data_IF_883207916115
#
_entry.id   IF_883207916115
#
_cell.length_a   1.000
_cell.length_b   1.000
_cell.length_c   1.000
_cell.angle_alpha   90.00
_cell.angle_beta   90.00
_cell.angle_gamma   90.00
#
_symmetry.space_group_name_H-M   'P 1'
#
loop_
_entity.id
_entity.type
_entity.pdbx_description
1 polymer ?
#
# COMPACT_ATOMS: atom_id res chain seq x y z
N UNK A 1 32.53 -17.20 -7.62
CA UNK A 1 31.02 -17.69 -7.44
C UNK A 1 29.94 -17.68 -6.69
N UNK A 2 31.00 -17.45 -5.48
CA UNK A 2 30.03 -17.56 -3.89
C UNK A 2 29.69 -16.60 -3.19
N UNK A 3 29.87 -15.61 -4.02
CA UNK A 3 29.33 -14.33 -3.17
C UNK A 3 27.92 -13.78 -3.18
N UNK A 4 27.52 -13.88 -4.39
CA UNK A 4 26.01 -13.59 -5.21
C UNK A 4 24.83 -14.58 -4.53
N UNK A 5 25.46 -15.76 -4.17
CA UNK A 5 24.86 -16.69 -3.74
C UNK A 5 24.35 -16.27 -2.16
N UNK A 6 25.13 -16.33 -1.02
CA UNK A 6 25.32 -15.40 0.12
C UNK A 6 24.56 -14.78 0.41
N UNK A 7 24.40 -13.81 -0.50
CA UNK A 7 23.73 -12.61 -0.87
C UNK A 7 21.96 -12.79 -0.75
N UNK A 8 21.61 -13.83 -1.82
CA UNK A 8 20.60 -14.33 -2.50
C UNK A 8 20.05 -15.23 -1.32
N UNK A 9 20.85 -15.94 -0.33
CA UNK A 9 19.92 -16.74 0.50
C UNK A 9 20.19 -15.42 1.95
N UNK A 10 20.72 -14.80 2.73
CA UNK A 10 20.45 -13.85 3.65
C UNK A 10 19.22 -13.45 3.17
N UNK A 11 19.33 -12.77 1.95
CA UNK A 11 17.75 -11.86 1.91
C UNK A 11 16.66 -12.59 2.09
N UNK A 12 16.39 -14.40 1.35
CA UNK A 12 15.79 -14.82 1.55
C UNK A 12 15.04 -15.05 3.03
N UNK A 13 16.06 -15.29 3.99
CA UNK A 13 16.01 -15.59 5.28
C UNK A 13 15.79 -14.22 6.30
N UNK A 14 15.98 -13.00 6.00
CA UNK A 14 15.39 -11.53 6.26
C UNK A 14 14.30 -11.39 5.78
N UNK A 15 13.80 -12.14 4.53
CA UNK A 15 12.38 -12.11 4.37
C UNK A 15 11.47 -13.05 5.22
N UNK A 16 12.16 -14.28 5.60
CA UNK A 16 11.77 -15.22 6.55
C UNK A 16 11.44 -15.35 8.09
N UNK A 17 12.30 -14.15 8.53
CA UNK A 17 12.12 -13.59 9.93
C UNK A 17 10.83 -12.34 10.06
N UNK A 18 10.89 -11.52 8.77
CA UNK A 18 10.29 -10.47 9.01
C UNK A 18 8.86 -10.94 8.77
N UNK A 19 8.77 -12.03 8.28
CA UNK A 19 7.58 -12.72 7.72
C UNK A 19 7.11 -13.42 9.23
N UNK A 20 7.62 -14.23 9.83
CA UNK A 20 7.29 -15.17 10.88
C UNK A 20 7.12 -13.67 12.05
N UNK A 21 7.97 -12.63 12.45
CA UNK A 21 7.97 -11.68 13.31
C UNK A 21 6.32 -10.48 12.81
N UNK A 22 5.70 -10.82 11.82
CA UNK A 22 4.06 -10.45 11.37
C UNK A 22 3.51 -11.20 11.71
N UNK A 23 3.17 -12.61 11.44
CA UNK A 23 2.67 -13.09 11.69
C UNK A 23 2.47 -13.82 13.09
N UNK A 24 3.99 -13.40 14.53
CA UNK A 24 3.79 -13.71 15.40
C UNK A 24 3.23 -12.53 16.17
N UNK A 25 3.21 -11.27 15.73
CA UNK A 25 2.57 -9.82 16.17
C UNK A 25 0.99 -10.23 15.77
N UNK A 26 0.71 -10.49 14.47
CA UNK A 26 -0.66 -10.58 14.64
C UNK A 26 -1.58 -11.18 15.19
N UNK A 27 -0.94 -13.09 15.32
CA UNK A 27 -0.74 -13.93 16.67
C UNK A 27 -1.51 -12.92 17.91
N UNK A 28 -0.29 -12.39 18.48
CA UNK A 28 -0.97 -11.64 19.83
C UNK A 28 -2.19 -10.78 19.82
N UNK A 29 -2.00 -9.69 18.77
CA UNK A 29 -2.74 -8.91 18.36
C UNK A 29 -4.04 -8.85 18.43
N UNK A 30 -4.50 -10.21 17.82
CA UNK A 30 -5.63 -10.97 17.40
C UNK A 30 -5.89 -11.43 18.74
N UNK A 31 -5.31 -12.24 19.86
CA UNK A 31 -5.69 -12.55 20.60
C UNK A 31 -6.27 -11.97 21.96
N UNK A 32 -5.49 -10.48 22.11
CA UNK A 32 -5.90 -9.29 22.61
C UNK A 32 -7.12 -8.87 22.31
N UNK A 33 -7.19 -8.59 20.87
CA UNK A 33 -8.19 -7.82 20.36
C UNK A 33 -9.88 -8.83 20.76
N UNK A 34 -9.54 -10.39 20.91
CA UNK A 34 -11.03 -10.95 21.31
C UNK A 34 -10.80 -10.69 22.65
N UNK A 35 -10.22 -10.81 23.80
CA UNK A 35 -10.39 -10.64 24.78
C UNK A 35 -11.15 -8.73 25.20
N UNK A 36 -10.51 -7.77 24.54
CA UNK A 36 -11.22 -6.77 24.05
C UNK A 36 -12.52 -6.54 23.52
N UNK A 37 -13.33 -7.50 22.62
CA UNK A 37 -14.45 -7.93 22.27
C UNK A 37 -15.69 -8.58 22.87
N UNK A 38 -14.53 -9.74 24.02
CA UNK A 38 -15.62 -10.08 24.52
C UNK A 38 -15.74 -9.04 26.13
N UNK A 39 -15.13 -8.26 26.47
CA UNK A 39 -15.21 -7.35 27.48
C UNK A 39 -16.33 -6.41 27.34
N UNK A 40 -16.27 -6.40 26.30
CA UNK A 40 -17.42 -4.71 25.65
C UNK A 40 -18.49 -5.44 25.14
N UNK A 41 -18.91 -6.59 24.78
CA UNK A 41 -19.74 -7.39 24.44
C UNK A 41 -19.96 -7.18 22.84
N UNK A 42 -18.77 -6.61 22.10
CA UNK A 42 -19.21 -5.67 21.37
C UNK A 42 -19.53 -7.26 19.93
N UNK A 43 -20.78 -7.28 19.56
CA UNK A 43 -20.99 -8.10 18.56
C UNK A 43 -20.11 -7.88 17.17
N UNK A 44 -19.44 -8.16 16.72
CA UNK A 44 -18.68 -7.85 15.74
C UNK A 44 -19.43 -7.97 14.34
N UNK A 45 -19.50 -7.23 13.69
CA UNK A 45 -20.55 -7.23 12.25
C UNK A 45 -20.18 -7.90 11.53
N UNK A 46 -20.42 -9.36 11.56
CA UNK A 46 -20.36 -10.72 10.82
C UNK A 46 -20.79 -10.35 8.98
N UNK A 47 -20.26 -10.03 8.48
CA UNK A 47 -20.27 -9.38 7.07
C UNK A 47 -20.61 -11.14 6.52
N UNK A 48 -21.84 -11.37 5.89
CA UNK A 48 -22.48 -12.63 5.19
C UNK A 48 -21.35 -12.60 3.88
N UNK A 49 -21.56 -13.76 3.03
CA UNK A 49 -21.03 -13.64 1.69
C UNK A 49 -22.11 -12.38 0.84
N UNK A 50 -23.33 -12.39 0.90
CA UNK A 50 -24.15 -11.88 0.37
C UNK A 50 -24.22 -10.32 0.46
N UNK A 51 -23.93 -9.94 1.36
CA UNK A 51 -23.50 -8.55 1.63
C UNK A 51 -22.15 -8.53 1.59
N UNK A 52 -21.19 -8.74 1.39
CA UNK A 52 -19.82 -8.45 1.32
C UNK A 52 -19.95 -8.53 -0.75
N UNK A 53 -20.84 -9.16 -0.98
CA UNK A 53 -20.87 -9.26 -2.57
C UNK A 53 -21.89 -7.56 -3.70
N UNK A 54 -22.86 -7.50 -2.43
CA UNK A 54 -23.65 -6.67 -2.73
C UNK A 54 -22.43 -4.99 -2.47
N UNK A 55 -21.99 -4.96 -1.35
CA UNK A 55 -20.97 -3.63 -1.26
C UNK A 55 -19.56 -3.69 -1.70
N UNK A 56 -19.20 -5.00 -1.79
CA UNK A 56 -17.86 -4.87 -3.19
C UNK A 56 -18.72 -4.37 -4.59
N UNK A 57 -19.70 -5.01 -5.11
CA UNK A 57 -20.38 -4.70 -5.97
C UNK A 57 -20.06 -3.08 -6.39
N UNK A 58 -20.85 -2.51 -5.21
CA UNK A 58 -21.56 -1.27 -5.22
C UNK A 58 -19.56 -0.43 -4.59
N UNK A 59 -18.90 -0.53 -4.41
CA UNK A 59 -17.83 -0.07 -4.30
C UNK A 59 -17.01 0.13 -5.26
N UNK A 60 -17.06 -0.92 -5.91
CA UNK A 60 -16.57 -1.31 -7.76
C UNK A 60 -17.07 -0.46 -8.51
N UNK A 61 -18.31 -0.07 -8.19
CA UNK A 61 -19.19 0.16 -9.13
C UNK A 61 -18.73 2.44 -8.96
N UNK A 62 -18.63 2.41 -7.98
CA UNK A 62 -18.56 3.48 -7.31
C UNK A 62 -16.84 3.75 -8.20
N UNK A 63 -15.84 2.94 -7.61
CA UNK A 63 -14.52 3.26 -8.25
C UNK A 63 -14.33 3.39 -9.66
N UNK A 64 -15.10 1.96 -10.40
CA UNK A 64 -15.07 2.45 -11.82
C UNK A 64 -16.15 3.86 -12.50
N UNK A 65 -16.77 4.05 -11.86
CA UNK A 65 -17.60 5.74 -12.56
C UNK A 65 -16.88 6.93 -11.42
N UNK A 66 -15.62 6.30 -10.81
CA UNK A 66 -14.65 7.50 -10.22
C UNK A 66 -14.42 8.79 -11.32
N UNK A 67 -13.78 7.94 -12.94
CA UNK A 67 -13.15 8.57 -13.95
C UNK A 67 -14.80 9.55 -14.32
N UNK A 68 -15.46 9.30 -14.33
CA UNK A 68 -16.82 9.73 -15.04
C UNK A 68 -18.12 10.50 -14.41
N UNK A 69 -17.74 10.51 -13.01
CA UNK A 69 -17.90 11.48 -11.91
C UNK A 69 -16.86 12.85 -12.22
N UNK A 70 -15.73 12.51 -12.08
CA UNK A 70 -14.66 13.61 -11.89
C UNK A 70 -14.74 14.33 -13.33
N UNK A 71 -15.46 13.80 -14.30
CA UNK A 71 -15.35 14.58 -15.73
C UNK A 71 -16.85 15.29 -15.54
N UNK A 72 -17.94 14.44 -14.91
CA UNK A 72 -19.40 15.51 -14.80
C UNK A 72 -18.70 16.60 -14.18
N UNK A 73 -18.24 15.96 -12.67
CA UNK A 73 -17.86 17.19 -11.97
C UNK A 73 -17.17 18.29 -12.26
N UNK A 74 -15.85 18.19 -13.35
CA UNK A 74 -15.49 19.31 -13.70
C UNK A 74 -16.15 19.69 -14.96
N UNK A 75 -17.45 19.30 -15.78
CA UNK A 75 -18.18 20.32 -16.54
C UNK A 75 -19.22 21.12 -15.81
N UNK A 76 -19.56 20.36 -14.40
CA UNK A 76 -20.10 21.07 -13.15
C UNK A 76 -19.75 22.35 -13.14
N UNK A 77 -18.44 22.28 -12.45
CA UNK A 77 -17.55 22.98 -12.22
C UNK A 77 -17.40 23.91 -12.78
N UNK A 78 -16.94 24.05 -14.13
CA UNK A 78 -16.51 24.58 -15.35
C UNK A 78 -17.92 25.49 -16.18
N UNK A 79 -19.14 24.96 -15.53
CA UNK A 79 -20.47 25.94 -16.25
C UNK A 79 -20.40 26.96 -14.89
N UNK A 80 -20.20 26.53 -14.23
CA UNK A 80 -20.43 27.56 -12.43
C UNK A 80 -19.11 28.07 -12.68
N UNK A 81 -18.10 27.90 -12.25
CA UNK A 81 -16.78 28.72 -12.62
C UNK A 81 -16.43 29.79 -13.21
N UNK A 82 -17.04 29.60 -14.26
CA UNK A 82 -16.84 30.70 -15.82
C UNK A 82 -17.39 32.26 -15.53
N UNK A 83 -18.02 32.33 -14.22
CA UNK A 83 -18.68 33.57 -14.20
C UNK A 83 -17.77 34.28 -13.05
N UNK A 84 -17.04 33.48 -12.46
CA UNK A 84 -16.18 34.33 -11.64
C UNK A 84 -14.60 33.68 -11.41
N UNK A 85 -14.23 32.91 -12.46
CA UNK A 85 -12.67 32.46 -12.74
C UNK A 85 -11.63 33.50 -13.24
N UNK A 86 -11.62 34.07 -13.87
CA UNK A 86 -10.51 34.72 -15.00
C UNK A 86 -9.56 35.08 -13.83
N UNK A 87 -9.52 35.96 -12.20
CA UNK A 87 -8.71 35.86 -11.28
C UNK A 87 -7.83 34.75 -10.56
N UNK A 88 -9.07 33.61 -10.29
CA UNK A 88 -8.54 32.33 -9.70
C UNK A 88 -7.75 30.99 -10.51
N UNK A 89 -8.30 31.20 -11.98
CA UNK A 89 -7.48 30.46 -12.52
C UNK A 89 -5.97 30.26 -12.91
N UNK A 90 -5.23 31.50 -12.44
CA UNK A 90 -3.65 31.69 -12.74
C UNK A 90 -3.07 31.21 -11.16
N UNK A 91 -3.86 31.13 -10.20
CA UNK A 91 -3.62 30.99 -8.97
C UNK A 91 -3.98 29.60 -8.39
N UNK A 92 -4.70 28.86 -9.66
CA UNK A 92 -5.17 27.37 -9.52
C UNK A 92 -4.06 26.92 -10.13
N UNK A 93 -3.98 27.17 -11.59
CA UNK A 93 -3.31 26.41 -12.27
C UNK A 93 -1.79 26.27 -11.80
N UNK A 94 -1.47 27.16 -11.18
CA UNK A 94 -0.04 27.18 -10.04
C UNK A 94 -0.18 26.19 -9.42
N UNK A 95 -1.46 26.10 -8.95
CA UNK A 95 -0.96 25.34 -7.56
C UNK A 95 -1.33 23.58 -7.86
N UNK A 96 -1.85 23.65 -8.90
CA UNK A 96 -2.36 22.05 -9.73
C UNK A 96 -0.91 21.76 -10.31
N UNK A 97 -0.37 22.59 -10.79
CA UNK A 97 1.02 22.03 -11.19
C UNK A 97 2.26 21.44 -10.21
N UNK A 98 1.86 22.54 -8.89
CA UNK A 98 2.54 21.96 -7.61
C UNK A 98 2.15 20.92 -6.87
N UNK A 99 0.44 20.51 -7.23
CA UNK A 99 0.03 18.92 -6.81
C UNK A 99 0.43 18.16 -7.95
N UNK A 100 1.96 17.63 -7.96
CA UNK A 100 2.43 16.69 -8.69
C UNK A 100 1.50 15.55 -8.29
N UNK A 101 1.20 14.64 -9.22
CA UNK A 101 0.74 13.57 -9.28
C UNK A 101 1.43 12.67 -8.40
N UNK A 102 2.95 12.87 -8.24
CA UNK A 102 3.79 12.07 -6.70
C UNK A 102 3.14 12.34 -5.50
N UNK A 103 1.89 13.63 -5.58
CA UNK A 103 1.68 13.75 -4.10
C UNK A 103 0.52 12.80 -4.01
N UNK A 104 -0.47 12.34 -4.78
CA UNK A 104 -1.40 11.50 -4.50
C UNK A 104 -1.59 10.67 -4.05
N UNK A 105 -0.32 9.93 -4.41
CA UNK A 105 0.01 8.49 -3.94
C UNK A 105 0.66 8.38 -2.14
N UNK A 106 1.26 9.64 -1.99
CA UNK A 106 2.10 9.71 -0.74
C UNK A 106 0.71 10.39 0.52
N UNK A 107 -0.38 10.98 -0.01
CA UNK A 107 -1.28 11.07 0.57
C UNK A 107 -1.95 10.43 0.96
N UNK A 108 -2.58 9.23 -0.22
CA UNK A 108 -3.36 7.85 0.11
C UNK A 108 -2.41 6.65 1.16
N UNK A 109 -1.17 7.12 0.85
CA UNK A 109 0.08 5.83 1.66
C UNK A 109 -0.18 6.86 2.87
N UNK A 110 -0.29 8.10 3.28
CA UNK A 110 -0.16 8.56 4.52
C UNK A 110 -1.75 8.95 5.77
N UNK A 111 -2.61 8.45 4.75
CA UNK A 111 -4.22 8.06 5.14
C UNK A 111 -4.24 7.06 5.83
N UNK A 112 -3.50 6.00 5.10
CA UNK A 112 -3.87 4.69 5.56
C UNK A 112 -2.73 4.48 6.67
N UNK A 113 -1.70 4.56 6.57
CA UNK A 113 -0.94 4.85 8.02
C UNK A 113 -1.56 5.37 8.79
N UNK A 114 -2.16 6.68 8.71
CA UNK A 114 -3.21 7.27 10.17
C UNK A 114 -4.24 6.29 10.34
N UNK A 115 -5.02 5.80 9.20
CA UNK A 115 -6.14 4.51 9.73
C UNK A 115 -5.32 3.60 10.57
N UNK A 116 -4.53 3.08 10.21
CA UNK A 116 -3.82 1.76 10.56
C UNK A 116 -3.49 2.20 11.88
N UNK A 117 -2.96 3.79 12.59
CA UNK A 117 -2.36 3.80 13.84
C UNK A 117 -3.99 4.10 14.52
N UNK A 118 -4.73 4.85 14.24
CA UNK A 118 -5.81 5.11 14.73
C UNK A 118 -6.63 3.73 15.14
N UNK A 119 -6.53 2.39 14.20
CA UNK A 119 -7.17 1.42 14.48
C UNK A 119 -6.32 0.56 15.47
N UNK A 120 -4.78 0.89 15.25
CA UNK A 120 -4.03 0.37 16.91
C UNK A 120 -3.97 0.89 17.75
N UNK A 121 -4.60 2.12 18.13
CA UNK A 121 -4.76 3.03 19.06
C UNK A 121 -6.35 2.71 20.03
N UNK A 122 -7.01 2.73 19.48
CA UNK A 122 -8.21 3.03 19.27
C UNK A 122 -8.25 1.37 20.37
N UNK A 123 -8.02 0.59 20.36
CA UNK A 123 -8.01 -0.72 21.33
C UNK A 123 -7.46 -0.44 23.13
N UNK A 124 -6.57 0.86 22.92
CA UNK A 124 -6.14 0.95 23.98
C UNK A 124 -6.17 1.76 25.11
N UNK A 125 -6.81 3.12 23.94
CA UNK A 125 -7.01 4.83 24.30
C UNK A 125 -8.34 5.30 24.09
N UNK A 126 -8.77 5.55 24.68
CA UNK A 126 -10.11 6.52 24.57
C UNK A 126 -9.92 7.27 22.98
N UNK A 127 -11.32 7.17 22.23
CA UNK A 127 -11.57 7.38 20.76
C UNK A 127 -10.53 8.91 20.35
N UNK A 128 -10.99 9.95 21.11
CA UNK A 128 -9.99 11.46 20.18
C UNK A 128 -8.75 11.16 20.52
N UNK A 129 -7.66 10.47 21.38
CA UNK A 129 -6.77 10.66 21.56
C UNK A 129 -6.26 9.25 20.19
N UNK A 130 -6.97 8.49 19.85
CA UNK A 130 -6.79 7.67 18.93
C UNK A 130 -6.77 8.10 17.72
N UNK A 131 -7.60 8.93 17.51
CA UNK A 131 -7.76 10.16 16.07
C UNK A 131 -6.33 11.07 16.24
N UNK A 132 -5.82 11.60 17.15
CA UNK A 132 -4.82 12.53 17.71
C UNK A 132 -3.81 11.89 16.89
N UNK A 133 -3.35 10.56 17.69
CA UNK A 133 -2.23 9.51 16.87
C UNK A 133 -2.11 9.07 16.06
N UNK A 134 -3.39 8.54 15.51
CA UNK A 134 -3.40 8.32 13.84
C UNK A 134 -2.85 9.65 13.02
N UNK A 135 -3.37 10.57 13.37
CA UNK A 135 -2.94 12.08 12.51
C UNK A 135 -1.88 12.35 12.78
N UNK A 136 -0.85 12.37 14.15
CA UNK A 136 0.54 12.08 14.46
C UNK A 136 1.87 11.15 13.37
N UNK A 137 0.97 9.89 13.53
CA UNK A 137 1.43 9.29 12.47
C UNK A 137 1.43 9.15 11.57
N UNK A 138 0.40 9.54 10.35
CA UNK A 138 0.43 10.07 9.59
C UNK A 138 1.15 11.18 9.37
N UNK A 139 1.57 12.18 9.61
CA UNK A 139 2.20 13.40 9.37
C UNK A 139 3.65 12.67 9.78
N UNK A 140 4.06 12.08 11.07
CA UNK A 140 5.39 11.45 11.38
C UNK A 140 5.82 10.72 10.16
N UNK A 141 5.29 9.93 9.01
CA UNK A 141 5.56 9.56 7.99
C UNK A 141 6.16 10.50 6.85
N UNK A 142 5.15 11.25 6.66
CA UNK A 142 5.44 12.48 5.44
C UNK A 142 6.67 13.16 6.33
N UNK A 143 7.08 13.84 7.08
CA UNK A 143 7.86 14.22 7.98
C UNK A 143 9.73 13.30 7.74
N UNK A 144 8.96 11.82 8.67
CA UNK A 144 10.56 11.30 8.43
C UNK A 144 10.10 10.10 7.73
N UNK A 145 9.90 10.41 6.92
CA UNK A 145 10.09 9.42 5.55
C UNK A 145 11.66 8.13 5.39
N UNK A 146 11.76 7.69 6.62
CA UNK A 146 13.01 6.91 6.62
C UNK A 146 12.62 5.51 6.22
N UNK A 147 13.59 4.50 5.34
CA UNK A 147 13.55 3.23 5.49
C UNK A 147 12.78 1.92 6.90
N UNK A 148 13.31 2.34 7.95
CA UNK A 148 13.30 1.63 9.09
C UNK A 148 11.53 2.00 9.22
N UNK A 149 11.30 3.48 9.44
CA UNK A 149 9.75 3.87 9.71
C UNK A 149 8.56 3.39 8.73
N UNK A 150 8.85 3.20 7.58
CA UNK A 150 8.03 2.53 6.54
C UNK A 150 7.93 1.14 6.15
N UNK A 151 8.83 0.40 6.96
CA UNK A 151 8.53 -1.04 6.99
C UNK A 151 8.01 -1.78 8.16
N UNK A 152 8.16 -0.71 9.14
CA UNK A 152 7.28 -0.81 10.51
C UNK A 152 5.76 -0.51 10.40
N UNK A 153 5.83 0.70 9.40
CA UNK A 153 4.58 0.54 9.34
C UNK A 153 3.19 0.01 8.48
N UNK A 154 4.33 -0.38 7.16
CA UNK A 154 4.16 -1.74 6.57
C UNK A 154 3.88 -3.11 7.43
N UNK A 155 4.22 -2.78 8.59
CA UNK A 155 4.15 -4.60 9.13
C UNK A 155 2.79 -4.53 10.31
N UNK A 156 2.55 -3.54 10.59
CA UNK A 156 1.64 -2.41 11.61
C UNK A 156 0.15 -2.47 10.41
N UNK A 157 0.57 -2.20 8.97
CA UNK A 157 -0.67 -2.20 8.62
C UNK A 157 -1.12 -3.70 7.99
N UNK A 158 -0.33 -4.35 7.76
CA UNK A 158 -0.48 -5.89 7.80
C UNK A 158 -0.98 -6.51 8.43
N UNK A 159 -0.63 -6.73 10.30
CA UNK A 159 -1.08 -6.89 11.31
C UNK A 159 -2.92 -6.29 11.25
N UNK A 160 -2.79 -5.46 11.47
CA UNK A 160 -4.40 -4.37 11.48
C UNK A 160 -5.24 -4.67 10.43
N UNK A 161 -4.98 -4.61 9.34
CA UNK A 161 -5.77 -5.38 8.31
C UNK A 161 -6.00 -6.66 8.26
N UNK A 162 -5.20 -7.64 8.66
CA UNK A 162 -5.18 -9.39 8.89
C UNK A 162 -6.18 -9.29 10.40
N UNK A 163 -6.74 -8.60 11.42
CA UNK A 163 -7.19 -8.32 12.36
C UNK A 163 -8.83 -8.37 11.99
N UNK A 164 -8.95 -6.66 11.38
CA UNK A 164 -10.39 -6.28 10.77
C UNK A 164 -10.62 -7.76 9.94
N UNK A 165 -10.01 -8.22 9.07
CA UNK A 165 -10.60 -8.89 8.05
C UNK A 165 -10.66 -10.09 8.63
N UNK A 166 -9.63 -10.83 9.54
CA UNK A 166 -9.89 -12.15 10.20
C UNK A 166 -10.83 -12.24 11.09
N UNK A 167 -11.20 -11.06 11.89
CA UNK A 167 -12.60 -10.81 12.84
C UNK A 167 -13.94 -10.77 12.19
N UNK A 168 -13.94 -9.89 11.15
CA UNK A 168 -15.08 -9.34 10.00
C UNK A 168 -15.72 -10.33 8.99
N UNK A 169 -14.47 -10.96 8.51
CA UNK A 169 -15.39 -12.34 7.60
C UNK A 169 -15.15 -13.26 8.28
N UNK A 170 -16.08 -14.28 7.45
CA UNK A 170 -16.41 -15.76 7.72
C UNK A 170 -15.47 -16.50 6.70
N UNK A 171 -15.11 -17.51 7.52
CA UNK A 171 -13.83 -18.75 6.79
C UNK A 171 -14.39 -18.76 5.05
N UNK A 172 -15.63 -18.87 4.80
CA UNK A 172 -16.33 -19.18 3.55
C UNK A 172 -16.04 -17.65 2.93
N UNK A 173 -16.21 -16.47 3.68
CA UNK A 173 -16.21 -15.32 2.67
C UNK A 173 -14.55 -15.01 2.33
N UNK A 174 -13.71 -15.17 2.93
CA UNK A 174 -12.24 -15.11 3.29
C UNK A 174 -11.93 -16.28 1.96
N UNK A 175 -12.26 -17.78 1.72
CA UNK A 175 -11.80 -18.49 1.36
C UNK A 175 -12.07 -18.10 -0.25
N UNK A 176 -13.29 -17.18 -0.86
CA UNK A 176 -13.84 -17.18 -1.81
C UNK A 176 -13.15 -15.75 -2.66
N UNK A 177 -12.69 -14.82 -1.28
CA UNK A 177 -11.91 -13.63 -1.79
C UNK A 177 -10.99 -13.67 -2.14
N UNK A 178 -10.05 -14.97 -1.37
CA UNK A 178 -8.60 -15.35 -1.95
C UNK A 178 -8.63 -15.87 -2.97
N UNK A 179 -9.62 -17.11 -2.98
CA UNK A 179 -9.44 -17.46 -4.39
C UNK A 179 -10.01 -16.04 -5.65
N UNK A 180 -10.56 -15.32 -5.70
CA UNK A 180 -11.06 -14.02 -6.22
C UNK A 180 -9.81 -13.28 -6.77
N UNK A 181 -9.42 -13.20 -5.51
CA UNK A 181 -8.03 -12.57 -5.54
C UNK A 181 -6.74 -12.88 -6.52
N UNK A 182 -6.50 -14.46 -6.17
CA UNK A 182 -5.85 -15.43 -6.91
C UNK A 182 -5.79 -15.37 -8.05
N UNK A 183 -7.28 -15.35 -9.19
CA UNK A 183 -7.40 -15.68 -10.31
C UNK A 183 -7.09 -13.61 -10.98
N UNK A 184 -7.29 -12.74 -10.44
CA UNK A 184 -6.88 -11.52 -10.28
C UNK A 184 -6.11 -10.98 -10.70
N UNK A 185 -5.11 -11.26 -9.64
CA UNK A 185 -3.58 -11.56 -9.36
C UNK A 185 -2.85 -12.02 -11.15
N UNK A 186 -3.06 -13.27 -11.11
CA UNK A 186 -3.18 -14.08 -12.81
C UNK A 186 -3.21 -13.16 -13.65
N UNK A 187 -4.72 -12.74 -13.69
CA UNK A 187 -4.79 -11.77 -15.07
C UNK A 187 -4.45 -10.72 -15.22
N UNK A 188 -4.14 -10.03 -14.20
CA UNK A 188 -3.07 -8.35 -14.05
C UNK A 188 -2.04 -9.06 -14.38
N UNK A 189 -1.22 -10.13 -14.07
CA UNK A 189 0.34 -10.10 -14.94
C UNK A 189 0.20 -10.39 -16.33
N UNK A 190 -0.38 -11.36 -16.62
CA UNK A 190 -0.61 -11.76 -17.93
C UNK A 190 -1.15 -10.97 -19.28
N UNK A 191 -2.34 -10.42 -18.60
CA UNK A 191 -2.98 -9.72 -19.90
C UNK A 191 -2.72 -7.68 -19.86
N UNK A 192 -2.39 -7.61 -18.80
CA UNK A 192 -2.70 -5.80 -18.68
C UNK A 192 -1.24 -5.00 -17.86
N UNK A 193 -0.38 -6.28 -17.72
CA UNK A 193 1.10 -5.36 -17.11
C UNK A 193 0.81 -4.13 -15.82
N UNK A 194 -0.75 -4.24 -15.56
CA UNK A 194 -0.87 -3.12 -15.07
C UNK A 194 0.12 -3.19 -13.33
N UNK A 195 0.48 -3.94 -12.65
CA UNK A 195 1.38 -4.48 -11.58
C UNK A 195 2.58 -3.35 -11.77
N UNK A 196 3.00 -3.75 -13.04
CA UNK A 196 4.30 -3.18 -13.31
C UNK A 196 4.35 -1.69 -13.77
N UNK A 197 3.29 -0.99 -14.01
CA UNK A 197 2.97 0.69 -14.55
C UNK A 197 2.39 1.03 -13.07
N UNK A 198 1.65 0.33 -12.02
CA UNK A 198 1.23 0.33 -11.17
C UNK A 198 2.84 1.19 -10.18
N UNK A 199 3.68 -0.06 -9.60
CA UNK A 199 4.91 0.03 -9.21
C UNK A 199 5.38 0.79 -9.85
N UNK A 200 5.90 1.11 -10.87
CA UNK A 200 6.48 2.57 -11.56
C UNK A 200 6.13 3.54 -11.18
N UNK A 201 5.07 4.02 -11.07
CA UNK A 201 4.30 5.20 -10.68
C UNK A 201 4.44 4.91 -8.76
N UNK A 202 4.45 4.21 -8.49
CA UNK A 202 4.88 4.33 -6.98
C UNK A 202 6.14 4.71 -6.72
N UNK A 203 7.04 4.00 -7.06
CA UNK A 203 8.55 4.22 -7.09
C UNK A 203 8.40 5.44 -7.59
N UNK A 204 8.21 6.16 -8.38
CA UNK A 204 8.31 7.56 -9.24
C UNK A 204 8.07 8.35 -7.71
N UNK A 205 6.49 8.24 -7.22
CA UNK A 205 6.29 9.16 -6.17
C UNK A 205 7.15 8.72 -4.96
N UNK A 206 7.93 7.77 -4.72
CA UNK A 206 8.72 7.29 -3.19
C UNK A 206 7.56 7.08 -2.30
N UNK A 207 6.45 6.46 -2.45
CA UNK A 207 5.50 5.59 -1.65
C UNK A 207 5.26 4.25 -2.39
N UNK A 208 6.15 3.86 -1.77
CA UNK A 208 6.54 2.07 -2.16
C UNK A 208 5.68 1.34 -0.86
N UNK A 209 4.43 0.65 -1.85
CA UNK A 209 3.53 -0.70 -1.23
C UNK A 209 4.47 -1.64 -0.90
N UNK A 210 5.47 -2.00 -0.48
CA UNK A 210 5.96 -2.88 -0.06
C UNK A 210 7.19 -2.88 0.60
N UNK A 211 7.67 -3.48 1.43
CA UNK A 211 9.24 -4.08 2.46
C UNK A 211 10.25 -3.62 1.38
N UNK A 212 11.05 -2.15 1.92
CA UNK A 212 12.08 -2.43 1.28
C UNK A 212 13.36 -3.42 2.13
N UNK A 213 13.90 -3.93 1.70
CA UNK A 213 14.99 -4.94 2.02
C UNK A 213 16.02 -4.55 1.32
N UNK A 214 16.98 -3.75 2.27
CA UNK A 214 18.55 -2.97 1.94
C UNK A 214 19.69 -4.52 1.72
N UNK A 215 20.26 -3.88 0.07
CA UNK A 215 21.22 -5.58 0.12
C UNK A 215 22.22 -5.55 1.21
N UNK A 216 22.86 -4.77 2.10
CA UNK A 216 24.17 -4.74 2.18
C UNK A 216 24.46 -4.43 3.63
N UNK A 217 24.06 -3.19 4.22
CA UNK A 217 24.17 -2.54 5.70
C UNK A 217 22.98 -2.48 6.30
N UNK A 218 23.65 -2.66 7.35
CA UNK A 218 22.18 -2.11 8.52
C UNK A 218 22.02 -0.53 8.80
N UNK A 219 23.27 0.36 8.21
CA UNK A 219 23.37 1.99 7.92
C UNK A 219 21.95 2.09 6.86
N UNK A 220 21.94 1.54 5.51
CA UNK A 220 21.02 1.89 5.57
C UNK A 220 19.28 1.44 5.39
N UNK A 221 19.04 1.12 6.49
CA UNK A 221 17.61 1.05 7.22
C UNK A 221 17.48 2.85 7.27
N UNK A 222 18.48 3.59 7.60
CA UNK A 222 18.32 4.75 8.44
C UNK A 222 18.27 5.61 6.72
N UNK A 223 18.31 5.50 5.78
CA UNK A 223 18.05 6.11 4.34
C UNK A 223 16.86 6.91 4.25
N UNK A 224 16.90 7.67 3.39
CA UNK A 224 16.01 8.42 3.31
C UNK A 224 15.01 7.82 2.09
N UNK A 225 13.72 7.54 2.21
CA UNK A 225 12.97 6.97 1.16
C UNK A 225 13.45 7.46 -0.32
N UNK A 226 13.24 8.49 -0.72
CA UNK A 226 13.56 9.66 -1.69
C UNK A 226 15.19 9.24 -2.44
N UNK A 227 15.98 8.75 -1.70
CA UNK A 227 17.33 8.63 -2.35
C UNK A 227 17.44 6.96 -2.76
N UNK A 228 16.53 6.34 -1.90
CA UNK A 228 16.10 4.87 -2.04
C UNK A 228 15.45 4.43 -3.56
N UNK A 229 14.43 5.21 -3.96
CA UNK A 229 13.64 5.37 -4.71
C UNK A 229 14.42 6.56 -6.11
N UNK A 230 15.48 6.88 -6.27
CA UNK A 230 15.91 7.53 -7.15
C UNK A 230 17.05 6.79 -7.74
N UNK A 231 17.83 6.03 -6.76
CA UNK A 231 18.52 4.72 -7.15
C UNK A 231 17.78 3.84 -7.55
N UNK A 232 16.82 3.10 -7.22
CA UNK A 232 16.26 2.39 -8.06
C UNK A 232 15.76 2.91 -9.35
N UNK A 233 15.04 3.91 -9.45
CA UNK A 233 14.70 5.18 -11.05
C UNK A 233 15.96 4.74 -11.82
N UNK A 234 16.83 5.01 -11.59
CA UNK A 234 18.03 4.85 -12.55
C UNK A 234 18.40 3.69 -12.82
N UNK A 235 18.20 2.50 -11.61
CA UNK A 235 18.45 1.16 -12.70
C UNK A 235 17.31 0.23 -13.30
N UNK A 236 15.78 0.89 -12.82
CA UNK A 236 14.96 0.69 -14.00
C UNK A 236 15.02 1.35 -15.69
N UNK A 237 15.80 2.62 -15.59
CA UNK A 237 15.76 3.44 -16.77
C UNK A 237 17.17 2.42 -17.83
N UNK A 238 18.54 2.05 -16.87
CA UNK A 238 19.09 1.48 -17.55
C UNK A 238 18.93 -0.15 -18.23
N UNK A 239 17.68 -0.88 -17.23
CA UNK A 239 17.36 -1.92 -17.82
C UNK A 239 16.00 -1.96 -18.71
N UNK A 240 16.37 -1.36 -19.62
CA UNK A 240 15.21 -1.62 -20.68
C UNK A 240 14.90 -2.86 -20.85
N UNK A 241 13.67 -2.98 -20.52
CA UNK A 241 12.95 -4.42 -20.13
C UNK A 241 13.48 -5.41 -21.64
N UNK A 242 14.65 -6.11 -21.89
CA UNK A 242 14.59 -7.73 -22.34
C UNK A 242 13.70 -8.12 -21.95
N UNK A 243 13.00 -8.70 -23.02
CA UNK A 243 11.77 -9.57 -23.03
C UNK A 243 13.00 -10.64 -21.80
N UNK A 244 11.31 -10.70 -21.04
CA UNK A 244 11.47 -11.98 -20.11
C UNK A 244 10.93 -12.79 -20.77
N UNK A 245 12.28 -13.61 -21.92
CA UNK A 245 11.76 -15.02 -22.14
C UNK A 245 11.71 -16.04 -21.55
N UNK A 246 10.56 -16.67 -21.41
CA UNK A 246 10.55 -17.88 -20.89
C UNK A 246 11.50 -18.40 -21.61
N UNK A 247 12.51 -19.00 -22.24
CA UNK A 247 13.16 -19.87 -22.62
C UNK A 247 14.11 -19.85 -22.64
N UNK A 248 14.65 -20.83 -21.09
CA UNK A 248 15.83 -21.02 -20.76
C UNK A 248 16.70 -21.70 -21.72
N UNK A 249 17.36 -21.12 -22.75
CA UNK A 249 18.43 -21.70 -23.42
C UNK A 249 19.60 -20.46 -23.26
N UNK A 250 20.83 -21.46 -22.82
CA UNK A 250 22.12 -21.28 -22.12
C UNK A 250 22.49 -21.17 -23.88
N UNK A 251 22.94 -19.78 -24.01
CA UNK A 251 24.26 -19.89 -24.98
C UNK A 251 25.31 -19.57 -24.36
N UNK A 252 26.42 -20.87 -24.17
CA UNK A 252 27.31 -20.54 -24.09
C UNK A 252 28.42 -19.89 -24.98
N UNK A 253 29.06 -18.71 -24.67
CA UNK A 253 30.03 -17.91 -25.73
C UNK A 253 31.16 -18.32 -24.84
N UNK A 254 32.12 -18.91 -25.26
CA UNK A 254 33.61 -18.92 -24.90
C UNK A 254 33.76 -18.34 -26.37
N UNK A 255 35.17 -17.69 -25.78
CA UNK A 255 36.03 -17.26 -26.43
C UNK A 255 37.00 -16.53 -25.79
#
# INVERSE_FOLDING_TARGET
MGGKMRERINLFLWGIILFAAVQGIGILAGLKFKDYLECYQINFLRIYWRQFLILFGAVSLVIFNIPKITKILHRISRKMLKKKLNFLETKFNRFKEKIKIQSLWQIGFSILIGFVGFAATAMFFYYPYAIVFGIILAAAWVLISRVWYHNFSMMLLLVTFGIIFGFGLSCWSSLIILGSLAVYDLLAVYRFKFMVEFSKNMVKSGSILGFIIPRLKISDFNARLKEVSSNFKVNLSENKPERFSLTGEETQDCH
#
